data_IF_062453929739
#
_entry.id   IF_062453929739
#
_cell.length_a   1.000
_cell.length_b   1.000
_cell.length_c   1.000
_cell.angle_alpha   90.00
_cell.angle_beta   90.00
_cell.angle_gamma   90.00
#
_symmetry.space_group_name_H-M   'P 1'
#
loop_
_entity.id
_entity.type
_entity.pdbx_description
1 polymer ?
#
# COMPACT_ATOMS: atom_id res chain seq x y z
N UNK A 1 59.79 -30.99 -35.26
CA UNK A 1 59.80 -31.71 -33.82
C UNK A 1 57.84 -32.01 -33.80
N UNK A 2 58.29 -33.86 -33.86
CA UNK A 2 57.53 -34.31 -33.14
C UNK A 2 56.25 -34.43 -33.01
N UNK A 3 55.12 -35.45 -33.40
CA UNK A 3 53.85 -35.60 -32.52
C UNK A 3 54.10 -36.58 -31.42
N UNK A 4 53.62 -36.80 -30.40
CA UNK A 4 52.38 -37.57 -30.34
C UNK A 4 50.97 -37.55 -30.03
N UNK A 5 50.24 -38.01 -30.60
CA UNK A 5 48.67 -38.29 -30.17
C UNK A 5 48.85 -39.64 -28.70
N UNK A 6 47.88 -39.46 -28.09
CA UNK A 6 47.36 -40.34 -26.92
C UNK A 6 45.80 -40.54 -26.63
N UNK A 7 44.95 -41.04 -27.23
CA UNK A 7 43.90 -41.81 -26.51
C UNK A 7 44.53 -43.03 -25.65
N UNK A 8 43.46 -43.38 -24.62
CA UNK A 8 42.70 -44.33 -24.35
C UNK A 8 42.33 -44.49 -22.72
N UNK A 9 41.20 -44.73 -22.69
CA UNK A 9 40.54 -45.70 -21.88
C UNK A 9 40.02 -45.27 -20.48
N UNK A 10 38.53 -44.89 -20.23
CA UNK A 10 37.59 -45.52 -19.43
C UNK A 10 38.36 -46.58 -18.35
N UNK A 11 38.62 -46.76 -17.02
CA UNK A 11 38.32 -47.82 -16.06
C UNK A 11 37.93 -47.12 -14.23
N UNK A 12 36.85 -47.42 -14.00
CA UNK A 12 36.25 -47.47 -13.02
C UNK A 12 37.26 -47.31 -11.39
N UNK A 13 36.91 -46.72 -10.84
CA UNK A 13 37.16 -46.61 -9.00
C UNK A 13 35.53 -46.21 -8.28
N UNK A 14 35.60 -46.88 -7.45
CA UNK A 14 34.04 -47.07 -7.00
C UNK A 14 33.62 -45.74 -5.76
N UNK A 15 32.54 -45.38 -5.64
CA UNK A 15 31.88 -45.43 -4.21
C UNK A 15 32.79 -44.66 -3.38
N UNK A 16 32.76 -42.84 -3.20
CA UNK A 16 32.55 -42.69 -2.25
C UNK A 16 31.37 -41.59 -2.15
N UNK A 17 30.11 -41.72 -1.19
CA UNK A 17 28.76 -41.21 -0.77
C UNK A 17 29.43 -40.15 -0.10
N UNK A 18 29.42 -38.86 -0.18
CA UNK A 18 29.42 -37.62 0.22
C UNK A 18 28.70 -36.43 0.12
N UNK A 19 27.47 -36.61 0.82
CA UNK A 19 26.40 -35.63 1.05
C UNK A 19 26.51 -34.56 0.05
N UNK A 20 24.99 -34.92 -0.93
CA UNK A 20 23.81 -33.99 -1.11
C UNK A 20 23.53 -32.92 0.44
N UNK A 21 23.89 -32.20 0.78
CA UNK A 21 23.15 -31.18 1.54
C UNK A 21 23.06 -30.16 -0.03
N UNK A 22 21.35 -30.54 -0.12
CA UNK A 22 20.53 -29.41 -1.05
C UNK A 22 20.84 -28.17 0.15
N UNK A 23 21.40 -26.99 0.15
CA UNK A 23 21.16 -25.60 0.36
C UNK A 23 20.37 -25.41 -0.69
N UNK A 24 18.83 -26.00 0.06
CA UNK A 24 17.36 -25.18 -0.27
C UNK A 24 18.37 -23.28 -0.34
N UNK A 25 18.15 -22.90 -1.40
CA UNK A 25 18.96 -21.03 -1.39
C UNK A 25 17.31 -20.15 -0.97
N UNK A 26 17.25 -20.81 0.21
CA UNK A 26 15.94 -19.87 1.03
C UNK A 26 15.67 -18.37 0.30
N UNK A 27 14.25 -18.83 -0.95
CA UNK A 27 13.73 -17.64 -1.50
C UNK A 27 12.01 -17.70 -0.88
N UNK A 28 11.99 -16.03 -1.10
CA UNK A 28 10.63 -15.62 -0.22
C UNK A 28 9.64 -16.50 -1.29
N UNK A 29 9.85 -16.76 -2.46
CA UNK A 29 8.85 -17.66 -2.98
C UNK A 29 8.71 -19.17 -2.37
N UNK A 30 9.92 -19.42 -2.13
CA UNK A 30 9.54 -21.04 -1.60
C UNK A 30 9.60 -21.46 -0.13
N UNK A 31 9.07 -20.30 0.98
CA UNK A 31 8.92 -19.81 2.12
C UNK A 31 7.30 -20.65 1.88
N UNK A 32 6.68 -21.02 3.16
CA UNK A 32 5.68 -21.60 3.79
C UNK A 32 4.86 -20.31 4.08
N UNK A 33 3.60 -20.41 3.79
CA UNK A 33 2.61 -19.40 3.61
C UNK A 33 2.15 -18.96 5.15
N UNK A 34 2.58 -19.16 5.93
CA UNK A 34 2.43 -19.06 7.34
C UNK A 34 4.02 -17.87 7.82
N UNK A 35 4.77 -18.28 7.05
CA UNK A 35 5.98 -17.69 7.53
C UNK A 35 5.52 -15.79 7.05
N UNK A 36 5.13 -16.27 5.54
CA UNK A 36 5.08 -14.74 5.25
C UNK A 36 3.63 -14.65 5.27
N UNK A 37 3.16 -14.70 5.78
CA UNK A 37 1.71 -14.06 6.34
C UNK A 37 2.44 -13.16 7.67
N UNK A 38 3.26 -14.06 8.33
CA UNK A 38 3.79 -13.27 10.02
C UNK A 38 5.16 -12.16 9.44
N UNK A 39 5.65 -12.47 8.22
CA UNK A 39 6.28 -11.26 7.97
C UNK A 39 5.40 -9.65 7.47
N UNK A 40 4.07 -10.55 6.79
CA UNK A 40 3.36 -9.27 6.38
C UNK A 40 2.95 -8.63 7.31
N UNK A 41 2.30 -8.85 8.10
CA UNK A 41 1.82 -8.85 9.15
C UNK A 41 3.25 -7.53 10.16
N UNK A 42 4.19 -8.60 10.78
CA UNK A 42 5.15 -7.85 11.18
C UNK A 42 5.08 -6.30 10.12
N UNK A 43 4.98 -6.30 9.13
CA UNK A 43 5.66 -5.65 7.79
C UNK A 43 4.51 -4.07 7.92
N UNK A 44 3.02 -4.90 8.54
CA UNK A 44 2.23 -3.64 9.03
C UNK A 44 2.08 -2.68 10.16
N UNK A 45 2.84 -3.75 10.74
CA UNK A 45 2.70 -3.25 12.15
C UNK A 45 4.41 -2.72 13.06
N UNK A 46 4.87 -2.51 11.92
CA UNK A 46 6.22 -2.07 11.95
C UNK A 46 6.40 -0.71 12.67
N UNK A 47 5.52 -0.11 12.92
CA UNK A 47 5.77 1.16 13.12
C UNK A 47 5.01 1.76 13.83
N UNK A 48 4.99 1.93 15.56
CA UNK A 48 3.73 3.27 15.79
C UNK A 48 3.74 4.48 15.06
N UNK A 49 2.71 4.35 13.92
CA UNK A 49 2.08 5.24 13.21
C UNK A 49 0.83 5.80 14.08
N UNK A 50 0.65 7.01 14.42
CA UNK A 50 -0.68 7.35 15.34
C UNK A 50 -1.84 7.51 14.61
N UNK A 51 -2.04 6.87 12.99
CA UNK A 51 -3.06 6.52 12.40
C UNK A 51 -3.53 8.09 11.36
N UNK A 52 -5.01 8.08 10.92
CA UNK A 52 -5.35 9.18 10.43
C UNK A 52 -5.93 9.93 11.37
N UNK A 53 -5.68 9.92 12.40
CA UNK A 53 -6.60 10.27 14.04
C UNK A 53 -5.23 11.48 14.89
N UNK A 54 -3.67 11.25 14.46
CA UNK A 54 -3.26 11.85 15.11
C UNK A 54 -2.49 12.64 14.73
N UNK A 55 -2.17 14.15 15.01
CA UNK A 55 -0.81 14.44 14.64
C UNK A 55 0.62 14.21 14.33
N UNK A 56 1.49 14.14 14.06
CA UNK A 56 2.87 13.57 13.45
C UNK A 56 3.39 14.77 13.44
N UNK A 57 4.68 14.69 13.82
CA UNK A 57 5.65 15.49 13.76
C UNK A 57 6.92 15.12 13.30
N UNK A 58 7.53 15.86 11.97
CA UNK A 58 8.78 14.93 11.33
C UNK A 58 9.87 15.85 11.47
N UNK A 59 10.76 15.21 11.47
CA UNK A 59 12.49 15.91 11.89
C UNK A 59 12.78 17.18 10.64
N UNK A 60 13.55 18.13 10.78
CA UNK A 60 13.71 19.15 9.77
C UNK A 60 13.73 18.53 8.32
N UNK A 61 12.63 19.35 7.60
CA UNK A 61 12.99 19.06 6.08
C UNK A 61 12.30 20.29 5.26
N UNK A 62 13.07 20.54 4.06
CA UNK A 62 13.28 21.84 3.35
C UNK A 62 11.63 21.80 2.80
N UNK A 63 10.63 20.83 2.76
CA UNK A 63 9.57 21.24 2.49
C UNK A 63 8.37 20.23 2.49
N UNK A 64 7.18 20.26 2.67
CA UNK A 64 5.96 19.28 2.81
C UNK A 64 6.46 18.03 1.82
N UNK A 65 6.60 18.03 0.48
CA UNK A 65 6.77 17.31 -0.43
C UNK A 65 8.17 16.24 0.05
N UNK A 66 8.80 16.55 1.14
CA UNK A 66 10.24 15.59 1.21
C UNK A 66 9.52 15.00 2.71
N UNK A 67 8.45 15.26 3.30
CA UNK A 67 8.14 14.10 4.25
C UNK A 67 8.01 12.82 3.58
N UNK A 68 8.53 11.62 4.37
CA UNK A 68 7.96 10.55 4.66
C UNK A 68 6.52 10.53 4.25
N UNK A 69 6.45 9.62 3.27
CA UNK A 69 4.71 8.79 2.85
C UNK A 69 4.42 8.63 3.96
N UNK A 70 2.98 8.19 4.19
CA UNK A 70 2.85 7.34 5.59
C UNK A 70 2.62 5.93 5.42
N UNK A 71 2.51 5.54 6.18
CA UNK A 71 2.73 3.94 6.81
C UNK A 71 3.74 3.03 5.42
N UNK A 72 5.13 3.38 5.62
CA UNK A 72 6.29 2.87 5.06
C UNK A 72 6.18 1.20 5.27
N UNK A 73 5.64 0.90 6.23
CA UNK A 73 5.41 -0.09 6.40
C UNK A 73 4.62 -1.32 5.47
N UNK A 74 3.35 -1.03 5.33
CA UNK A 74 2.17 -1.44 4.57
C UNK A 74 3.15 -1.42 2.86
N UNK A 75 3.53 0.13 2.65
CA UNK A 75 4.03 0.10 1.21
C UNK A 75 5.22 -0.87 1.34
N UNK A 76 5.97 -1.46 2.11
CA UNK A 76 7.04 -2.37 1.99
C UNK A 76 5.65 -3.41 1.72
N UNK A 77 5.18 -3.71 2.62
CA UNK A 77 4.30 -5.06 2.14
C UNK A 77 3.96 -5.44 1.02
N UNK A 78 3.36 -4.34 0.18
CA UNK A 78 2.45 -3.78 -0.62
C UNK A 78 3.42 -4.17 -2.10
N UNK A 79 4.81 -3.53 -1.68
CA UNK A 79 6.02 -3.63 -2.25
C UNK A 79 6.27 -5.23 -2.54
N UNK A 80 6.53 -5.75 -1.24
CA UNK A 80 6.97 -7.82 -1.55
C UNK A 80 5.50 -8.02 -2.47
N UNK A 81 4.43 -7.65 -2.10
CA UNK A 81 3.43 -8.78 -2.66
C UNK A 81 3.31 -8.35 -4.15
N UNK A 82 3.58 -7.07 -5.04
CA UNK A 82 3.94 -6.84 -6.57
C UNK A 82 5.07 -7.43 -7.24
N UNK A 83 5.76 -8.76 -6.50
CA UNK A 83 6.85 -9.16 -7.20
C UNK A 83 6.33 -10.50 -7.62
N UNK A 84 5.67 -10.80 -7.18
CA UNK A 84 4.91 -12.32 -8.10
C UNK A 84 3.68 -12.51 -7.43
N UNK A 85 2.46 -13.05 -8.24
CA UNK A 85 1.43 -13.42 -8.09
C UNK A 85 0.98 -14.38 -6.97
N UNK A 86 1.91 -15.30 -6.45
CA UNK A 86 1.82 -16.18 -5.10
C UNK A 86 2.06 -15.33 -3.89
N UNK A 87 2.74 -14.17 -3.83
CA UNK A 87 3.31 -13.26 -2.53
C UNK A 87 2.01 -12.46 -2.58
N UNK A 88 1.46 -11.74 -3.57
CA UNK A 88 0.35 -10.93 -3.92
C UNK A 88 -1.05 -11.75 -3.45
N UNK A 89 -0.94 -12.97 -3.13
CA UNK A 89 -2.25 -13.59 -2.53
C UNK A 89 -2.45 -13.57 -1.50
N UNK A 90 -0.83 -13.76 -1.13
CA UNK A 90 -0.83 -14.01 0.33
C UNK A 90 -0.78 -13.37 1.32
N UNK A 91 -0.18 -11.94 0.32
CA UNK A 91 -0.44 -10.59 1.30
C UNK A 91 -1.34 -9.86 1.61
N UNK A 92 -2.07 -9.62 -0.03
CA UNK A 92 -3.15 -8.84 -0.20
C UNK A 92 -4.36 -8.65 1.15
N UNK A 93 -4.77 -9.87 1.33
CA UNK A 93 -5.40 -10.62 2.34
C UNK A 93 -5.16 -9.61 3.62
N UNK A 94 -3.97 -9.51 4.23
CA UNK A 94 -3.06 -9.04 5.26
C UNK A 94 -3.19 -7.40 5.31
N UNK A 95 -3.17 -7.13 4.08
CA UNK A 95 -2.91 -5.68 4.14
C UNK A 95 -4.44 -5.24 3.72
N UNK A 96 -4.76 -5.73 3.20
CA UNK A 96 -6.61 -5.07 2.89
C UNK A 96 -7.05 -5.27 4.45
N UNK A 97 -6.85 -6.33 5.09
CA UNK A 97 -7.87 -6.44 6.38
C UNK A 97 -7.26 -5.29 7.35
N UNK A 98 -5.69 -5.51 7.17
CA UNK A 98 -4.75 -4.08 7.95
C UNK A 98 -5.58 -3.26 7.79
N UNK A 99 -5.70 -2.35 6.33
CA UNK A 99 -6.18 -1.49 5.74
C UNK A 99 -7.51 -1.05 6.53
N UNK A 100 -8.41 -1.99 6.67
CA UNK A 100 -9.76 -1.48 6.64
C UNK A 100 -9.67 -1.68 8.19
N UNK A 101 -9.56 -2.14 8.98
CA UNK A 101 -9.56 -1.94 10.42
C UNK A 101 -8.56 -0.52 11.56
N UNK A 102 -7.84 -0.48 10.38
CA UNK A 102 -6.89 0.75 11.03
C UNK A 102 -6.61 1.54 10.20
N UNK A 103 -6.99 1.69 9.20
CA UNK A 103 -6.78 2.71 8.09
C UNK A 103 -8.06 3.16 7.41
N UNK A 104 -8.73 3.11 7.35
CA UNK A 104 -10.75 3.59 7.30
C UNK A 104 -10.36 2.81 6.44
N UNK A 105 -10.22 2.28 5.60
CA UNK A 105 -10.06 1.64 4.08
C UNK A 105 -9.46 2.90 2.88
N UNK A 106 -8.57 3.43 3.45
CA UNK A 106 -7.38 4.61 3.07
C UNK A 106 -7.24 4.13 0.99
N UNK A 107 -7.50 2.73 1.03
CA UNK A 107 -6.70 2.26 -0.35
C UNK A 107 -8.32 2.62 -1.48
N UNK A 108 -9.27 2.36 -0.83
CA UNK A 108 -10.30 2.93 -1.58
C UNK A 108 -10.32 4.05 -1.83
N UNK A 109 -10.41 4.74 -1.10
CA UNK A 109 -10.33 6.75 -1.27
C UNK A 109 -9.01 7.21 -2.03
N UNK A 110 -7.85 6.91 -1.68
CA UNK A 110 -6.34 7.15 -2.67
C UNK A 110 -6.70 6.41 -3.75
N UNK A 111 -6.95 5.50 -3.75
CA UNK A 111 -7.43 4.67 -5.43
C UNK A 111 -8.38 5.64 -6.14
N UNK A 112 -9.86 6.14 -5.50
CA UNK A 112 -11.04 6.99 -6.06
C UNK A 112 -10.06 8.66 -6.53
N UNK A 113 -9.29 8.82 -5.85
CA UNK A 113 -8.52 10.19 -6.08
C UNK A 113 -7.90 9.88 -7.08
N UNK A 114 -6.97 9.02 -7.45
CA UNK A 114 -5.97 8.86 -8.83
C UNK A 114 -6.76 7.78 -9.87
N UNK A 115 -8.08 7.50 -9.78
CA UNK A 115 -9.00 6.86 -11.01
C UNK A 115 -8.29 5.92 -11.01
N UNK A 116 -7.82 5.25 -9.99
CA UNK A 116 -7.55 3.34 -10.37
C UNK A 116 -8.91 2.57 -9.98
N UNK A 117 -9.37 2.09 -11.25
CA UNK A 117 -10.45 1.51 -10.77
C UNK A 117 -10.09 -0.05 -10.18
N UNK A 118 -9.01 -0.30 -10.78
CA UNK A 118 -8.48 -1.54 -10.37
C UNK A 118 -8.19 -1.36 -8.62
N UNK A 119 -7.63 -0.34 -8.57
CA UNK A 119 -7.58 0.21 -6.83
C UNK A 119 -8.74 -0.41 -5.95
N UNK A 120 -9.69 0.10 -6.76
CA UNK A 120 -10.95 0.72 -6.10
C UNK A 120 -12.00 -0.66 -6.07
N UNK A 121 -12.09 -1.47 -6.77
CA UNK A 121 -12.41 -2.88 -7.18
C UNK A 121 -11.97 -4.11 -6.11
N UNK A 122 -10.58 -3.87 -6.40
CA UNK A 122 -9.72 -4.60 -4.86
C UNK A 122 -9.89 -4.31 -3.87
N UNK A 123 -10.00 -2.65 -3.18
CA UNK A 123 -10.73 -2.03 -1.92
C UNK A 123 -11.71 -3.34 -1.37
N UNK A 124 -12.96 -3.01 -2.42
CA UNK A 124 -14.18 -3.22 -2.30
C UNK A 124 -14.38 -4.51 -2.14
N UNK A 125 -13.69 -5.48 -2.62
CA UNK A 125 -13.67 -6.91 -3.05
C UNK A 125 -13.14 -7.35 -1.54
N UNK A 126 -12.31 -7.02 -0.93
CA UNK A 126 -11.83 -7.17 0.48
C UNK A 126 -12.66 -6.37 1.28
N UNK A 127 -13.81 -6.09 0.88
CA UNK A 127 -14.89 -5.46 2.19
C UNK A 127 -14.63 -3.96 2.30
N UNK A 128 -13.72 -3.61 1.65
CA UNK A 128 -13.77 -1.63 2.18
C UNK A 128 -15.45 -1.66 2.02
N UNK A 129 -15.54 -0.51 2.87
CA UNK A 129 -16.81 0.37 3.13
C UNK A 129 -16.76 1.58 1.78
N UNK A 130 -17.75 1.03 0.63
CA UNK A 130 -18.37 2.14 -0.36
C UNK A 130 -18.84 3.30 0.33
N UNK A 131 -18.82 3.52 1.16
CA UNK A 131 -19.36 4.96 1.74
C UNK A 131 -18.49 5.73 2.43
N UNK A 132 -17.32 4.93 2.91
CA UNK A 132 -16.10 5.15 4.09
C UNK A 132 -16.09 7.31 4.06
N UNK A 133 -15.74 7.57 4.88
CA UNK A 133 -15.66 9.14 5.00
C UNK A 133 -14.30 9.28 4.73
N UNK A 134 -13.76 10.37 4.15
CA UNK A 134 -12.40 10.26 4.15
C UNK A 134 -11.77 10.99 5.45
N UNK A 135 -10.71 10.08 5.29
CA UNK A 135 -9.55 10.24 6.57
C UNK A 135 -8.60 10.90 6.38
N UNK A 136 -7.95 10.64 4.85
CA UNK A 136 -6.87 10.75 4.10
C UNK A 136 -6.13 12.23 4.31
N UNK A 137 -7.12 13.10 4.47
CA UNK A 137 -7.01 14.63 4.12
C UNK A 137 -5.92 15.05 5.23
N UNK A 138 -4.68 15.50 5.21
CA UNK A 138 -4.34 16.49 6.35
C UNK A 138 -4.03 17.79 6.11
N UNK A 139 -3.83 18.40 6.80
CA UNK A 139 -3.19 20.08 6.69
C UNK A 139 -1.56 20.06 7.55
N UNK A 140 -0.83 20.99 6.94
CA UNK A 140 0.56 20.79 7.33
C UNK A 140 0.52 22.14 7.77
N UNK A 141 1.30 22.41 9.18
CA UNK A 141 1.97 23.25 9.75
C UNK A 141 3.05 23.56 9.57
N UNK A 142 4.39 24.51 9.08
CA UNK A 142 5.51 24.63 9.20
C UNK A 142 5.94 25.41 9.89
N UNK A 143 6.96 25.02 11.20
CA UNK A 143 7.04 26.29 11.91
C UNK A 143 8.56 26.61 11.70
N UNK A 144 9.01 27.18 11.24
CA UNK A 144 10.40 27.90 11.11
C UNK A 144 11.15 27.48 12.40
N UNK A 145 12.87 26.99 12.07
CA UNK A 145 13.63 27.28 13.36
C UNK A 145 14.11 28.97 13.90
N UNK A 146 14.40 29.01 15.11
CA UNK A 146 14.75 30.20 16.08
C UNK A 146 16.35 30.50 16.16
N UNK A 147 16.99 29.24 15.04
CA UNK A 147 18.77 29.37 15.47
C UNK A 147 18.99 28.45 16.85
N UNK A 148 18.08 27.88 17.24
CA UNK A 148 18.01 27.18 18.17
C UNK A 148 17.85 25.56 18.28
N UNK A 149 16.27 25.67 17.68
CA UNK A 149 15.40 24.39 17.19
C UNK A 149 15.65 24.36 15.74
N UNK A 150 15.89 23.47 15.32
CA UNK A 150 15.48 22.88 13.78
C UNK A 150 13.94 23.17 13.23
N UNK A 151 13.80 23.24 11.85
CA UNK A 151 12.55 23.75 11.77
C UNK A 151 12.08 22.25 11.55
N UNK A 152 10.46 22.50 11.87
CA UNK A 152 9.58 21.43 12.31
C UNK A 152 8.36 21.65 11.17
N UNK A 153 8.32 20.82 11.12
CA UNK A 153 6.58 20.54 10.20
C UNK A 153 5.89 19.38 10.87
N UNK A 154 4.65 19.35 11.23
CA UNK A 154 3.45 19.00 11.58
C UNK A 154 2.38 18.32 10.84
N UNK A 155 2.20 17.49 10.57
CA UNK A 155 1.32 17.28 9.96
C UNK A 155 -0.30 17.11 10.65
N UNK A 156 -1.58 17.18 10.14
CA UNK A 156 -2.46 17.39 10.79
C UNK A 156 -3.81 16.79 10.66
N UNK A 157 -4.20 15.70 11.02
CA UNK A 157 -5.39 15.05 10.58
C UNK A 157 -6.42 16.03 10.43
N UNK A 158 -6.95 16.28 9.37
CA UNK A 158 -8.63 16.94 8.62
C UNK A 158 -9.78 15.82 8.37
N UNK A 159 -10.82 16.13 9.34
CA UNK A 159 -12.04 15.15 9.45
C UNK A 159 -12.89 15.63 7.84
N UNK A 160 -13.05 14.92 7.05
CA UNK A 160 -13.57 15.90 6.16
C UNK A 160 -15.43 14.05 5.63
N UNK A 161 -16.50 15.02 4.91
CA UNK A 161 -17.40 13.56 5.14
C UNK A 161 -17.50 13.89 3.62
N UNK A 162 -16.49 13.74 2.91
CA UNK A 162 -16.46 12.72 1.34
C UNK A 162 -15.92 11.87 1.66
N UNK A 163 -16.96 10.61 0.64
CA UNK A 163 -16.52 9.25 0.38
C UNK A 163 -15.46 9.44 -1.02
N UNK A 164 -15.53 8.11 -1.32
CA UNK A 164 -14.56 7.91 -2.79
C UNK A 164 -15.44 8.40 -4.02
N UNK A 165 -16.99 8.18 -4.12
CA UNK A 165 -17.72 8.38 -5.01
C UNK A 165 -17.58 10.18 -5.25
N UNK A 166 -17.51 11.34 -4.06
CA UNK A 166 -17.07 12.62 -3.57
C UNK A 166 -15.65 12.71 -4.57
N UNK A 167 -14.70 12.13 -4.60
CA UNK A 167 -13.27 12.18 -5.03
C UNK A 167 -13.13 11.87 -5.93
N UNK A 168 -13.38 10.89 -7.31
CA UNK A 168 -13.60 10.80 -7.94
C UNK A 168 -14.47 11.34 -9.47
N UNK A 169 -15.42 11.85 -8.63
CA UNK A 169 -16.10 13.13 -9.33
C UNK A 169 -15.59 14.47 -9.35
N UNK A 170 -14.97 14.86 -8.25
CA UNK A 170 -14.49 16.02 -8.26
C UNK A 170 -12.92 16.37 -8.89
N UNK A 171 -12.30 15.07 -9.24
CA UNK A 171 -10.94 14.48 -10.07
C UNK A 171 -11.56 14.67 -11.83
N UNK A 172 -12.45 14.25 -11.93
CA UNK A 172 -13.01 13.65 -13.55
C UNK A 172 -13.16 12.39 -13.76
N UNK A 173 -12.42 11.49 -12.85
CA UNK A 173 -12.95 10.29 -13.04
C UNK A 173 -14.05 9.74 -13.26
N UNK A 174 -14.31 9.32 -14.44
CA UNK A 174 -15.80 9.06 -15.15
C UNK A 174 -15.87 7.44 -15.06
N UNK A 175 -14.92 6.71 -14.72
CA UNK A 175 -14.98 5.22 -14.77
C UNK A 175 -15.38 4.62 -13.81
N UNK A 176 -14.32 5.46 -12.73
CA UNK A 176 -14.47 5.00 -11.34
C UNK A 176 -15.54 5.55 -10.70
N UNK A 177 -16.10 6.87 -11.60
CA UNK A 177 -17.63 7.12 -10.68
C UNK A 177 -18.31 6.29 -11.29
N UNK A 178 -18.29 5.60 -12.57
CA UNK A 178 -19.33 4.60 -13.18
C UNK A 178 -19.48 3.72 -12.51
N UNK A 179 -18.01 3.08 -11.98
CA UNK A 179 -17.59 1.81 -10.77
C UNK A 179 -17.95 1.92 -9.75
N UNK A 180 -18.25 2.72 -9.15
CA UNK A 180 -18.65 2.86 -7.63
C UNK A 180 -19.96 2.90 -7.82
N UNK A 181 -20.98 4.03 -8.46
CA UNK A 181 -22.22 3.69 -8.57
C UNK A 181 -22.63 2.78 -9.12
N UNK A 182 -22.26 1.70 -10.10
CA UNK A 182 -22.34 0.21 -10.33
C UNK A 182 -22.63 -0.61 -9.17
N UNK A 183 -21.76 -0.69 -7.85
CA UNK A 183 -21.34 -0.94 -6.68
C UNK A 183 -22.46 -0.67 -5.54
N UNK A 184 -23.11 0.16 -5.69
CA UNK A 184 -24.62 1.21 -4.87
C UNK A 184 -23.49 1.72 -4.20
N UNK A 185 -22.37 2.99 -4.73
CA UNK A 185 -22.26 4.05 -3.89
C UNK A 185 -23.63 5.08 -3.21
N UNK A 186 -23.89 5.34 -2.30
CA UNK A 186 -24.79 6.16 -2.31
C UNK A 186 -24.11 7.88 -2.56
N UNK A 187 -25.12 8.42 -3.53
CA UNK A 187 -24.92 9.72 -4.05
C UNK A 187 -24.92 10.70 -2.60
N UNK A 188 -25.88 10.77 -1.67
CA UNK A 188 -26.48 11.52 -0.79
C UNK A 188 -25.68 11.80 0.32
N UNK A 189 -24.63 10.70 0.49
CA UNK A 189 -23.29 10.85 1.70
C UNK A 189 -23.16 11.95 1.76
N UNK A 190 -22.80 13.08 1.30
CA UNK A 190 -22.23 14.54 1.57
C UNK A 190 -22.78 16.01 1.07
N UNK A 191 -23.91 15.83 1.35
CA UNK A 191 -24.48 17.15 1.55
C UNK A 191 -25.52 17.74 2.14
N UNK A 192 -25.45 18.44 3.33
CA UNK A 192 -26.78 18.93 3.53
C UNK A 192 -27.33 19.62 2.58
N UNK A 193 -28.95 19.66 2.42
CA UNK A 193 -29.44 19.93 1.05
C UNK A 193 -29.44 21.10 0.11
N UNK A 194 -29.06 21.81 0.92
CA UNK A 194 -28.67 23.55 0.30
C UNK A 194 -27.62 23.34 -0.79
N UNK A 195 -26.84 22.55 -1.77
CA UNK A 195 -26.01 22.50 -2.53
C UNK A 195 -26.28 22.40 -3.84
N UNK A 196 -27.16 21.08 -3.68
CA UNK A 196 -27.87 20.53 -4.93
C UNK A 196 -28.90 21.64 -5.55
N UNK A 197 -29.02 22.63 -4.81
CA UNK A 197 -30.19 23.45 -5.17
C UNK A 197 -29.15 24.78 -6.16
N UNK A 198 -28.05 24.68 -5.85
CA UNK A 198 -27.43 25.45 -6.57
C UNK A 198 -26.52 24.70 -8.18
N UNK A 199 -26.99 23.33 -7.93
CA UNK A 199 -26.43 22.91 -9.37
C UNK A 199 -27.23 22.60 -10.30
N UNK A 200 -28.62 22.30 -9.71
CA UNK A 200 -29.70 22.47 -10.63
C UNK A 200 -30.43 23.64 -10.85
N UNK A 201 -29.59 24.76 -10.48
CA UNK A 201 -30.46 26.15 -11.13
C UNK A 201 -29.62 26.61 -12.21
N UNK A 202 -28.14 25.95 -12.54
CA UNK A 202 -27.44 26.72 -13.26
C UNK A 202 -28.01 25.59 -14.88
#
# INVERSE_FOLDING_TARGET
MSRPSCSVAFDKCSMHQSDEHQHLKACLTTLPTELIILITEALVHAEVWGGYDEAEWHAPYESVDDLPKPFPGVRAAARLGSTCKRLRYITDPVIMGFDIKHCYSSSLLLSAKRGSVRGVAKALAYGADINTLDRTIFDSEFKDGNGYEAPTVKRIPTKSTLTALHWAAFFGHADVVAFLLSKGADIQMSFPILLMAAILSA
#
